data_IF_224326330871
#
_entry.id   IF_224326330871
#
_cell.length_a   1.000
_cell.length_b   1.000
_cell.length_c   1.000
_cell.angle_alpha   90.00
_cell.angle_beta   90.00
_cell.angle_gamma   90.00
#
_symmetry.space_group_name_H-M   'P 1'
#
loop_
_entity.id
_entity.type
_entity.pdbx_description
1 polymer ?
#
# COMPACT_ATOMS: atom_id res chain seq x y z
N UNK A 1 5.03 -6.41 -17.44
CA UNK A 1 4.23 -7.00 -16.27
C UNK A 1 4.30 -5.89 -14.76
N UNK A 2 3.03 -5.64 -14.26
CA UNK A 2 2.96 -4.76 -13.23
C UNK A 2 3.72 -5.56 -11.67
N UNK A 3 4.66 -4.86 -11.49
CA UNK A 3 5.30 -6.31 -10.49
C UNK A 3 5.30 -5.74 -8.61
N UNK A 4 4.30 -4.50 -8.59
CA UNK A 4 4.21 -4.09 -7.52
C UNK A 4 2.57 -4.18 -7.35
N UNK A 5 2.47 -5.10 -5.53
CA UNK A 5 1.27 -4.92 -5.34
C UNK A 5 1.56 -5.12 -3.52
N UNK A 6 -0.15 -5.12 -2.95
CA UNK A 6 -0.25 -5.27 -1.62
C UNK A 6 -0.73 -6.22 -1.53
N UNK A 7 -0.74 -7.28 -0.87
CA UNK A 7 -1.27 -8.43 0.12
C UNK A 7 -1.73 -7.76 1.66
N UNK A 8 -3.31 -8.37 1.68
CA UNK A 8 -4.20 -7.63 2.67
C UNK A 8 -4.71 -8.75 2.82
N UNK A 9 -4.16 -9.13 4.39
CA UNK A 9 -5.48 -10.18 5.18
C UNK A 9 -6.22 -9.41 5.80
N UNK A 10 -7.48 -9.48 5.93
CA UNK A 10 -8.73 -9.06 6.90
C UNK A 10 -9.88 -10.00 6.33
N UNK A 11 -10.57 -9.66 7.72
CA UNK A 11 -12.01 -10.55 7.46
C UNK A 11 -13.04 -9.56 7.00
N UNK A 12 -13.07 -8.02 6.87
CA UNK A 12 -14.17 -7.32 6.05
C UNK A 12 -13.69 -7.09 4.86
N UNK A 13 -13.97 -7.56 3.96
CA UNK A 13 -13.74 -7.18 2.76
C UNK A 13 -14.46 -6.02 2.60
N UNK A 14 -15.62 -5.53 2.99
CA UNK A 14 -16.59 -4.73 2.19
C UNK A 14 -15.58 -3.18 3.27
N UNK A 15 -15.03 -3.04 4.24
CA UNK A 15 -14.50 -2.45 4.64
C UNK A 15 -12.83 -2.10 3.63
N UNK A 16 -12.36 -2.71 3.27
CA UNK A 16 -11.50 -3.09 2.16
C UNK A 16 -11.51 -2.28 0.90
N UNK A 17 -12.75 -2.34 0.38
CA UNK A 17 -13.70 -1.72 -0.62
C UNK A 17 -13.20 -0.45 -0.52
N UNK A 18 -13.76 -0.18 0.92
CA UNK A 18 -14.33 1.33 0.94
C UNK A 18 -13.62 2.20 1.25
N UNK A 19 -12.45 1.46 1.99
CA UNK A 19 -11.28 2.56 2.14
C UNK A 19 -10.11 2.62 1.17
N UNK A 20 -10.56 1.30 0.07
CA UNK A 20 -9.45 1.65 -1.25
C UNK A 20 -10.21 2.97 -2.04
N UNK A 21 -11.44 2.91 -2.48
CA UNK A 21 -12.80 3.88 -2.92
C UNK A 21 -12.27 4.88 -2.36
N UNK A 22 -12.44 5.67 -0.49
CA UNK A 22 -11.96 6.53 0.13
C UNK A 22 -10.17 7.25 -0.52
N UNK A 23 -9.76 6.13 -0.80
CA UNK A 23 -8.00 6.38 -0.81
C UNK A 23 -7.89 7.17 -3.07
N UNK A 24 -8.98 6.04 -3.33
CA UNK A 24 -8.91 6.76 -4.80
C UNK A 24 -9.51 8.64 -4.98
N UNK A 25 -10.40 8.38 -3.94
CA UNK A 25 -11.29 9.72 -3.86
C UNK A 25 -9.81 10.93 -3.32
N UNK A 26 -9.36 10.47 -2.64
CA UNK A 26 -8.43 11.25 -2.09
C UNK A 26 -6.77 11.61 -3.11
N UNK A 27 -6.61 10.82 -4.08
CA UNK A 27 -5.51 10.99 -5.18
C UNK A 27 -6.20 10.96 -6.35
N UNK A 28 -7.42 11.57 -6.30
CA UNK A 28 -8.21 12.12 -7.69
C UNK A 28 -7.70 12.02 -9.03
N UNK A 29 -6.35 12.87 -8.65
CA UNK A 29 -5.96 13.60 -9.80
C UNK A 29 -4.93 13.06 -10.13
N UNK A 30 -4.22 11.86 -9.36
CA UNK A 30 -2.98 10.74 -9.74
C UNK A 30 -3.62 9.51 -10.89
N UNK A 31 -3.34 9.40 -11.92
CA UNK A 31 -3.27 8.87 -12.78
C UNK A 31 -3.26 6.94 -12.20
N UNK A 32 -2.68 6.82 -11.22
CA UNK A 32 -2.79 5.25 -10.11
C UNK A 32 -3.41 5.01 -9.70
N UNK A 33 -4.50 6.04 -9.21
CA UNK A 33 -5.95 5.52 -8.73
C UNK A 33 -7.01 5.54 -9.57
N UNK A 34 -6.53 5.59 -10.92
CA UNK A 34 -7.71 5.13 -11.98
C UNK A 34 -7.13 3.46 -12.38
N UNK A 35 -8.04 2.50 -11.75
CA UNK A 35 -7.62 1.24 -11.73
C UNK A 35 -7.41 0.49 -10.66
N UNK A 36 -7.53 0.93 -9.22
CA UNK A 36 -7.37 0.26 -8.12
C UNK A 36 -7.89 -1.22 -8.61
N UNK A 37 -6.89 -2.55 -8.77
CA UNK A 37 -7.74 -3.82 -9.03
C UNK A 37 -7.62 -4.57 -7.72
N UNK A 38 -8.45 -4.79 -7.22
CA UNK A 38 -8.49 -5.88 -5.87
C UNK A 38 -9.44 -7.77 -6.25
N UNK A 39 -8.39 -7.89 -5.63
CA UNK A 39 -8.19 -9.61 -6.00
C UNK A 39 -8.63 -10.70 -4.61
N UNK A 40 -9.35 -11.28 -4.41
CA UNK A 40 -9.11 -12.80 -3.78
C UNK A 40 -8.30 -14.02 -3.97
N UNK A 41 -7.89 -14.42 -2.86
CA UNK A 41 -7.18 -15.75 -3.04
C UNK A 41 -8.22 -16.64 -3.27
N UNK A 42 -8.34 -17.75 -4.33
CA UNK A 42 -8.63 -18.96 -4.28
C UNK A 42 -9.14 -19.75 -2.84
N UNK A 43 -10.71 -20.37 -2.56
CA UNK A 43 -10.60 -21.16 -1.06
C UNK A 43 -10.16 -20.64 0.27
N UNK A 44 -9.36 -18.97 0.18
CA UNK A 44 -9.64 -18.45 1.16
C UNK A 44 -10.38 -17.05 1.22
N UNK A 45 -11.00 -16.79 2.49
CA UNK A 45 -12.49 -15.59 2.41
C UNK A 45 -11.36 -14.19 3.18
N UNK A 46 -9.63 -14.83 3.45
CA UNK A 46 -9.55 -13.09 4.53
C UNK A 46 -8.22 -12.96 3.51
N UNK A 47 -7.78 -13.43 2.23
CA UNK A 47 -6.50 -12.99 2.00
C UNK A 47 -6.56 -12.21 0.33
N UNK A 48 -6.20 -11.11 0.27
CA UNK A 48 -6.41 -9.99 -0.49
C UNK A 48 -5.10 -10.12 -1.43
N UNK A 49 -5.23 -9.36 -2.85
CA UNK A 49 -4.17 -8.58 -3.37
C UNK A 49 -4.74 -7.24 -4.01
N UNK A 50 -3.96 -6.72 -4.15
CA UNK A 50 -4.38 -5.25 -4.75
C UNK A 50 -3.24 -4.94 -5.33
N UNK A 51 -3.42 -4.53 -6.99
CA UNK A 51 -2.77 -3.89 -8.24
C UNK A 51 -3.39 -2.75 -8.80
N UNK A 52 -2.03 -2.26 -9.62
CA UNK A 52 -2.84 -1.28 -10.49
C UNK A 52 -2.52 -1.05 -11.73
N UNK A 53 -3.61 -0.68 -12.37
CA UNK A 53 -3.18 -0.72 -13.77
C UNK A 53 -2.29 0.53 -14.17
N UNK A 54 -2.27 1.66 -13.31
CA UNK A 54 -0.95 2.31 -13.75
C UNK A 54 -0.17 2.18 -12.44
N UNK A 55 1.14 2.11 -12.14
CA UNK A 55 1.52 1.86 -10.99
C UNK A 55 2.30 3.21 -10.53
N UNK A 56 1.84 2.96 -8.98
CA UNK A 56 1.93 4.21 -8.45
C UNK A 56 3.63 4.79 -8.03
N UNK A 57 3.78 6.00 -8.00
CA UNK A 57 5.33 6.08 -7.22
C UNK A 57 5.70 6.00 -5.79
N UNK A 58 6.67 5.98 -5.73
CA UNK A 58 6.91 4.97 -4.21
C UNK A 58 6.24 5.75 -2.93
N UNK A 59 6.06 6.89 -3.06
CA UNK A 59 5.18 7.57 -1.93
C UNK A 59 3.76 7.31 -2.39
N UNK A 60 3.29 7.57 -3.34
CA UNK A 60 1.50 7.05 -3.40
C UNK A 60 1.08 5.71 -2.81
N UNK A 61 2.09 4.60 -2.86
CA UNK A 61 2.15 3.17 -2.76
C UNK A 61 2.62 3.44 -1.06
N UNK A 62 3.43 4.15 -0.62
CA UNK A 62 4.02 3.90 0.78
C UNK A 62 2.77 4.52 1.29
N UNK A 63 1.86 5.61 1.36
CA UNK A 63 0.74 6.12 1.67
C UNK A 63 -0.30 5.52 1.81
N UNK A 64 -0.90 4.19 1.04
CA UNK A 64 -1.66 3.58 0.59
C UNK A 64 -1.40 2.22 1.72
N UNK A 65 -0.26 1.88 1.52
CA UNK A 65 0.36 0.85 3.05
C UNK A 65 -0.07 1.61 4.14
N UNK A 66 0.43 2.40 4.32
CA UNK A 66 -0.26 3.34 5.65
C UNK A 66 -1.60 3.36 5.96
N UNK A 67 -2.30 4.18 4.51
CA UNK A 67 -3.70 4.27 5.09
C UNK A 67 -4.40 2.70 5.44
N UNK A 68 -4.19 1.31 4.64
CA UNK A 68 -4.88 0.63 4.94
C UNK A 68 -4.61 0.02 6.23
N UNK A 69 -3.42 0.56 7.00
CA UNK A 69 -3.19 0.16 8.45
C UNK A 69 -3.99 1.10 9.60
N UNK A 70 -4.23 2.31 8.80
CA UNK A 70 -4.51 3.46 9.42
C UNK A 70 -5.46 3.79 8.99
N UNK A 71 -6.85 3.24 8.61
CA UNK A 71 -8.32 3.82 7.61
C UNK A 71 -8.62 4.81 8.46
N UNK A 72 -8.84 6.39 8.23
CA UNK A 72 -8.96 6.99 8.75
C UNK A 72 -10.48 7.50 9.46
N UNK A 73 -11.71 6.73 8.24
CA UNK A 73 -13.11 6.25 8.67
C UNK A 73 -13.02 5.14 9.36
N UNK A 74 -12.49 4.51 9.38
CA UNK A 74 -12.66 2.98 9.70
C UNK A 74 -11.84 2.36 10.97
N UNK A 75 -12.01 3.01 12.08
CA UNK A 75 -11.00 2.76 13.31
C UNK A 75 -11.16 0.89 13.89
N UNK A 76 -12.50 0.31 13.46
CA UNK A 76 -12.38 -1.06 13.88
C UNK A 76 -11.87 -2.13 12.53
N UNK A 77 -11.31 -1.35 11.61
CA UNK A 77 -11.00 -1.82 10.77
C UNK A 77 -9.66 -2.95 11.47
N UNK A 78 -9.05 -3.61 10.99
CA UNK A 78 -7.82 -4.48 11.26
C UNK A 78 -7.64 -5.60 9.90
N UNK A 79 -6.41 -5.04 9.40
CA UNK A 79 -5.51 -5.95 8.56
C UNK A 79 -3.91 -6.11 8.90
N UNK A 80 -3.49 -7.24 7.97
CA UNK A 80 -2.43 -7.19 8.07
C UNK A 80 -1.52 -6.84 6.62
N UNK A 81 -1.01 -5.62 6.71
CA UNK A 81 -0.78 -5.32 5.24
C UNK A 81 0.96 -5.27 5.05
N UNK A 82 1.14 -5.71 3.79
CA UNK A 82 2.67 -5.84 3.38
C UNK A 82 2.33 -5.56 1.69
N UNK A 83 3.06 -4.09 1.49
CA UNK A 83 3.73 -4.19 0.36
C UNK A 83 4.59 -4.14 -0.60
N UNK A 84 4.60 -4.66 -1.98
CA UNK A 84 5.94 -5.13 -2.55
C UNK A 84 6.33 -4.25 -3.54
N UNK A 85 7.72 -4.05 -3.62
CA UNK A 85 7.59 -2.94 -4.81
C UNK A 85 9.15 -2.86 -5.40
N UNK A 86 9.07 -2.53 -6.52
CA UNK A 86 10.16 -2.84 -7.33
C UNK A 86 11.37 -1.58 -7.28
N UNK A 87 12.57 -1.71 -6.93
CA UNK A 87 13.88 -0.54 -6.40
C UNK A 87 13.78 0.34 -7.63
N UNK A 88 13.46 -0.23 -8.89
CA UNK A 88 13.64 0.36 -9.93
C UNK A 88 13.02 1.03 -10.68
N UNK A 89 11.70 1.29 -9.33
CA UNK A 89 10.51 2.23 -10.23
C UNK A 89 10.74 3.16 -8.73
N UNK A 90 11.44 3.30 -8.31
CA UNK A 90 12.36 4.52 -6.73
C UNK A 90 12.77 5.63 -7.34
N UNK A 91 12.00 6.15 -8.37
CA UNK A 91 12.88 7.63 -8.87
C UNK A 91 13.73 8.32 -8.51
N UNK A 92 13.12 8.82 -6.95
CA UNK A 92 14.03 9.73 -6.21
C UNK A 92 14.65 9.68 -5.14
N UNK A 93 14.64 8.58 -4.67
CA UNK A 93 15.46 8.34 -3.56
C UNK A 93 16.38 6.64 -3.68
N UNK A 94 17.69 7.94 -4.01
CA UNK A 94 18.73 6.94 -4.73
C UNK A 94 19.34 5.40 -3.78
N UNK A 95 19.23 5.81 -2.82
CA UNK A 95 19.31 4.61 -1.77
C UNK A 95 18.52 3.52 -1.54
N UNK A 96 17.24 3.46 -2.24
CA UNK A 96 16.88 2.52 -2.40
C UNK A 96 17.05 1.80 -3.71
N UNK A 97 17.00 2.04 -4.80
CA UNK A 97 17.21 2.09 -6.21
C UNK A 97 18.39 0.37 -6.11
N UNK A 98 19.53 0.32 -4.98
CA UNK A 98 19.86 -0.64 -5.75
C UNK A 98 19.35 -1.45 -4.47
N UNK A 99 18.36 -2.02 -3.98
CA UNK A 99 17.27 -3.18 -3.03
C UNK A 99 16.99 -4.23 -3.98
N UNK A 100 16.64 -4.20 -5.16
CA UNK A 100 15.93 -5.27 -5.95
C UNK A 100 14.54 -5.03 -5.59
N UNK A 101 13.98 -5.71 -4.56
CA UNK A 101 12.81 -5.47 -4.33
C UNK A 101 12.53 -5.28 -2.56
N UNK A 102 11.71 -4.52 -2.59
CA UNK A 102 11.55 -3.97 -1.14
C UNK A 102 10.33 -4.35 -0.70
N UNK A 103 9.91 -4.33 0.75
CA UNK A 103 8.57 -4.75 1.34
C UNK A 103 8.93 -3.92 2.14
N UNK A 104 7.07 -2.90 2.03
CA UNK A 104 6.73 -2.08 2.72
C UNK A 104 5.90 -2.31 3.53
N UNK A 105 5.67 -1.91 5.03
CA UNK A 105 4.96 -2.02 5.96
C UNK A 105 5.15 -1.24 7.00
N UNK A 106 4.14 -1.46 8.15
CA UNK A 106 3.82 -0.55 9.50
C UNK A 106 4.63 -1.42 10.78
N UNK A 107 5.36 -1.28 11.26
CA UNK A 107 6.06 -1.45 12.70
C UNK A 107 4.56 -1.83 13.74
N UNK A 108 4.27 -2.91 14.27
CA UNK A 108 3.53 -2.85 15.46
C UNK A 108 3.53 -2.10 16.79
N UNK A 109 5.26 -1.94 16.62
CA UNK A 109 5.41 -0.63 18.03
C UNK A 109 5.45 -0.05 17.66
N UNK A 110 5.48 0.67 16.12
CA UNK A 110 5.72 2.14 15.91
C UNK A 110 3.80 2.75 15.65
N UNK A 111 3.70 3.65 16.93
CA UNK A 111 2.33 4.14 16.73
C UNK A 111 2.15 5.47 16.62
N UNK A 112 3.35 6.16 15.66
CA UNK A 112 2.96 7.36 14.56
C UNK A 112 2.59 6.91 13.27
N UNK A 113 1.94 7.60 12.68
CA UNK A 113 1.35 7.55 11.37
C UNK A 113 2.00 7.56 10.14
N UNK A 114 3.15 8.59 10.42
CA UNK A 114 4.02 9.33 9.69
C UNK A 114 4.90 8.87 8.90
N UNK A 115 5.07 7.31 9.28
CA UNK A 115 6.59 6.46 8.54
C UNK A 115 5.93 5.26 8.05
N UNK A 116 6.73 4.61 6.97
CA UNK A 116 6.75 3.10 6.96
C UNK A 116 7.92 2.46 7.17
N UNK A 117 7.99 1.31 7.50
CA UNK A 117 9.11 0.52 7.05
C UNK A 117 9.96 -0.40 5.94
N UNK A 118 10.92 -0.52 5.74
CA UNK A 118 10.91 -0.92 4.40
C UNK A 118 11.94 -2.07 4.89
N UNK A 119 11.67 -3.14 4.19
CA UNK A 119 13.05 -4.35 4.21
C UNK A 119 13.08 -4.82 3.21
N UNK A 120 14.41 -5.20 2.35
CA UNK A 120 15.02 -5.44 1.12
C UNK A 120 15.52 -6.41 1.19
N UNK A 121 15.52 -7.06 0.23
CA UNK A 121 15.95 -8.93 -0.45
C UNK A 121 17.09 -9.00 0.08
N UNK A 122 18.06 -8.10 0.67
CA UNK A 122 19.48 -8.27 0.97
C UNK A 122 19.89 -8.12 2.66
N UNK A 123 18.60 -8.40 3.23
CA UNK A 123 18.78 -8.11 4.67
C UNK A 123 19.03 -6.76 4.82
N UNK A 124 19.09 -5.72 4.12
CA UNK A 124 18.69 -3.80 4.78
C UNK A 124 17.30 -3.60 5.15
N UNK A 125 17.42 -3.10 6.15
CA UNK A 125 15.95 -2.11 6.63
C UNK A 125 15.96 -0.71 6.72
N UNK A 126 15.00 0.07 6.12
CA UNK A 126 15.02 1.72 6.41
C UNK A 126 13.29 2.12 7.30
N UNK A 127 13.50 3.31 7.49
CA UNK A 127 12.40 4.21 7.35
C UNK A 127 12.15 5.23 6.43
N UNK A 128 11.27 5.24 5.79
CA UNK A 128 10.84 6.21 5.04
C UNK A 128 9.81 6.78 5.97
N UNK A 129 9.90 8.55 5.99
CA UNK A 129 9.02 9.37 6.60
C UNK A 129 8.41 9.98 5.27
N UNK A 130 7.17 10.05 5.63
CA UNK A 130 6.39 11.13 4.27
C UNK A 130 6.97 12.76 4.20
N UNK A 131 7.45 13.34 5.23
CA UNK A 131 8.38 14.43 4.85
C UNK A 131 9.76 13.77 3.47
N UNK A 132 9.69 12.62 2.98
CA UNK A 132 10.47 12.47 2.06
C UNK A 132 11.73 11.97 2.36
N UNK A 133 12.27 11.63 3.97
CA UNK A 133 13.16 11.51 4.31
C UNK A 133 13.69 9.52 4.50
N UNK A 134 14.65 8.98 3.90
CA UNK A 134 14.87 7.62 4.10
C UNK A 134 15.97 7.54 4.76
N UNK A 135 16.15 6.88 5.91
CA UNK A 135 16.96 6.49 6.59
C UNK A 135 17.24 4.57 6.94
N UNK A 136 18.17 4.24 6.67
CA UNK A 136 18.84 2.85 7.47
C UNK A 136 19.00 2.30 8.67
N UNK A 137 18.20 1.90 8.91
CA UNK A 137 17.96 1.13 10.38
C UNK A 137 18.50 -0.21 10.41
N UNK A 138 19.01 -0.66 11.47
CA UNK A 138 18.78 -2.36 12.64
C UNK A 138 17.37 -3.07 11.71
N UNK A 139 17.66 -4.10 11.43
CA UNK A 139 16.41 -4.53 10.86
C UNK A 139 15.56 -4.93 12.02
N UNK A 140 14.24 -4.58 11.85
CA UNK A 140 13.30 -5.50 12.51
C UNK A 140 12.68 -6.35 12.05
N UNK A 141 12.03 -6.02 11.22
CA UNK A 141 11.37 -7.61 10.07
C UNK A 141 12.17 -8.11 9.05
N UNK A 142 12.25 -9.24 8.72
CA UNK A 142 13.20 -9.47 7.62
C UNK A 142 12.22 -9.60 5.66
N UNK A 143 12.81 -8.93 4.97
CA UNK A 143 12.11 -9.61 3.67
C UNK A 143 11.10 -10.92 4.09
N UNK A 144 9.99 -10.68 3.41
CA UNK A 144 8.74 -12.53 3.18
C UNK A 144 8.46 -11.89 1.79
N UNK A 145 8.21 -12.29 0.85
CA UNK A 145 7.58 -12.11 -0.51
C UNK A 145 7.02 -14.00 -0.69
N UNK A 146 6.09 -13.93 -0.60
CA UNK A 146 5.47 -15.03 -1.09
C UNK A 146 5.19 -14.57 -2.54
N UNK A 147 5.36 -16.06 -3.56
CA UNK A 147 5.36 -15.75 -5.01
C UNK A 147 3.62 -15.79 -5.24
N UNK A 148 3.05 -14.79 -5.98
CA UNK A 148 1.87 -14.23 -6.14
C UNK A 148 1.42 -14.56 -7.88
N UNK A 149 1.17 -16.18 -8.04
CA UNK A 149 0.26 -16.67 -8.86
C UNK A 149 -1.04 -16.16 -9.43
N UNK A 150 -1.28 -15.30 -10.37
CA UNK A 150 -2.32 -14.69 -9.87
C UNK A 150 -3.74 -15.59 -10.69
N UNK A 151 -3.29 -16.85 -11.36
CA UNK A 151 -4.03 -17.55 -11.50
C UNK A 151 -5.06 -18.61 -10.16
N UNK A 152 -4.26 -18.07 -9.02
CA UNK A 152 -4.93 -18.63 -7.65
C UNK A 152 -5.96 -17.45 -7.41
N UNK A 153 -6.34 -16.29 -7.73
CA UNK A 153 -7.16 -15.79 -7.62
C UNK A 153 -8.54 -15.32 -8.36
N UNK A 154 -9.62 -14.72 -7.73
CA UNK A 154 -10.43 -14.33 -8.14
C UNK A 154 -10.27 -12.31 -8.50
N UNK A 155 -10.85 -12.33 -9.22
CA UNK A 155 -10.90 -10.94 -9.80
C UNK A 155 -12.55 -9.89 -8.63
N UNK A 156 -12.34 -8.97 -8.08
CA UNK A 156 -13.63 -9.11 -7.09
C UNK A 156 -13.42 -7.27 -7.61
N UNK A 157 -13.04 -6.35 -8.14
CA UNK A 157 -13.72 -5.48 -8.43
C UNK A 157 -12.36 -4.40 -8.88
N UNK A 158 -12.75 -3.58 -9.52
CA UNK A 158 -12.07 -2.35 -10.22
C UNK A 158 -12.43 -0.93 -9.21
N UNK A 159 -11.90 -0.52 -8.79
CA UNK A 159 -12.04 0.49 -8.03
C UNK A 159 -11.33 2.16 -8.82
N UNK A 160 -12.33 2.84 -8.92
CA UNK A 160 -12.25 4.61 -9.14
C UNK A 160 -12.27 5.32 -8.57
N UNK A 161 -12.07 6.97 -8.74
CA UNK A 161 -12.06 7.71 -8.35
C UNK A 161 -14.18 8.22 -8.13
N UNK A 162 -14.82 8.29 -7.07
CA UNK A 162 -15.74 8.64 -7.02
C UNK A 162 -16.02 9.96 -7.79
N UNK A 163 -17.40 10.68 -9.25
CA UNK A 163 -17.57 11.84 -9.62
C UNK A 163 -17.75 13.00 -8.27
N UNK A 164 -17.16 14.27 -8.71
CA UNK A 164 -17.12 15.46 -8.13
C UNK A 164 -18.30 15.44 -6.77
N UNK A 165 -19.20 15.59 -7.59
CA UNK A 165 -20.57 15.84 -7.37
C UNK A 165 -20.85 14.88 -5.94
N UNK A 166 -20.45 13.65 -5.69
CA UNK A 166 -20.33 12.40 -4.80
C UNK A 166 -19.42 12.67 -3.34
N UNK A 167 -18.51 13.17 -3.45
CA UNK A 167 -17.66 13.46 -2.23
C UNK A 167 -18.23 13.95 -1.24
N UNK A 168 -18.04 13.26 -0.31
CA UNK A 168 -17.80 13.71 1.03
C UNK A 168 -16.81 14.64 1.15
N UNK A 169 -16.77 15.60 2.12
CA UNK A 169 -15.62 16.53 2.56
C UNK A 169 -14.54 15.70 3.57
N UNK A 170 -13.78 14.72 2.75
CA UNK A 170 -12.58 13.68 3.88
C UNK A 170 -11.56 15.00 3.30
N UNK A 171 -10.90 15.12 4.79
CA UNK A 171 -9.68 16.26 4.28
C UNK A 171 -8.26 15.02 4.75
N UNK A 172 -7.35 14.58 4.01
CA UNK A 172 -6.07 14.39 3.84
C UNK A 172 -5.27 15.00 5.09
N UNK A 173 -4.89 14.03 6.09
CA UNK A 173 -3.97 14.35 6.87
C UNK A 173 -2.67 14.83 6.99
N UNK A 174 -2.06 14.44 5.28
CA UNK A 174 -0.59 14.83 5.25
C UNK A 174 -0.64 15.97 4.40
N UNK A 175 -1.65 16.81 4.25
CA UNK A 175 -1.79 18.01 3.55
C UNK A 175 -1.56 19.27 4.49
N UNK A 176 -1.62 18.90 6.25
CA UNK A 176 -0.77 19.58 7.17
C UNK A 176 0.78 19.46 8.06
N UNK A 177 1.19 18.91 6.65
CA UNK A 177 2.88 19.38 7.29
C UNK A 177 3.61 19.84 6.44
#
# INVERSE_FOLDING_TARGET
MNVNYISVKTKNQQDLENILCNFANLYRDAETVNGIELYRKKGEIETFIIRFTHNPDFEIFSFLVNYLVYPMDYLDFKAEVRGFYDSKDVGKYRKLQKSGKFMVYINAKDKQPDNVYLSDENGKAYIFDFGGVCKEMPTSLIYQEEEVNMEDFNHIIDIYPSPENELRESKAWWKFW
#
